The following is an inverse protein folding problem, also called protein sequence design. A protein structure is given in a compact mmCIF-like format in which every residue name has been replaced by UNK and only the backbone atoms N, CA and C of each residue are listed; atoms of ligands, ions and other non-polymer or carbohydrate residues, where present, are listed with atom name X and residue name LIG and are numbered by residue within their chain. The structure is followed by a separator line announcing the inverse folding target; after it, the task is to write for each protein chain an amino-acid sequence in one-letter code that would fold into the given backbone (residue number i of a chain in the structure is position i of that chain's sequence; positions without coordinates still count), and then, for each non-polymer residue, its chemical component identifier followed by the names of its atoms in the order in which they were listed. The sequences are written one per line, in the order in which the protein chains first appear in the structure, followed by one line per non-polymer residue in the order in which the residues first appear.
data_IF_477581382792
#
_entry.id   IF_477581382792
#
_cell.length_a   1.000
_cell.length_b   1.000
_cell.length_c   1.000
_cell.angle_alpha   90.00
_cell.angle_beta   90.00
_cell.angle_gamma   90.00
#
_symmetry.space_group_name_H-M   'P 1'
#
loop_
_entity.id
_entity.type
_entity.pdbx_description
1 polymer ?
#
# COMPACT_ATOMS: atom_id res chain seq x y z
N UNK A 1 -11.83 13.58 1.20
CA UNK A 1 -11.62 13.31 2.46
C UNK A 1 -9.77 12.86 2.40
N UNK A 2 -9.23 12.33 3.52
CA UNK A 2 -8.12 12.59 3.55
C UNK A 2 -7.62 10.86 4.32
N UNK A 3 -6.96 10.22 3.46
CA UNK A 3 -7.03 8.57 3.76
C UNK A 3 -5.35 8.59 3.87
N UNK A 4 -4.82 8.03 5.03
CA UNK A 4 -3.55 7.42 5.59
C UNK A 4 -3.65 5.73 4.94
N UNK A 5 -3.01 5.50 4.17
CA UNK A 5 -2.87 3.74 3.93
C UNK A 5 -2.25 3.29 4.96
N UNK A 6 -2.52 2.22 5.65
CA UNK A 6 -1.78 1.07 6.50
C UNK A 6 -0.55 0.39 5.12
N UNK A 7 0.36 0.27 6.21
CA UNK A 7 1.37 -0.26 5.27
C UNK A 7 1.11 -1.87 4.24
N UNK A 8 0.18 -2.62 4.45
CA UNK A 8 -0.31 -3.85 4.21
C UNK A 8 -0.85 -3.24 2.77
N UNK A 9 -2.02 -2.50 2.98
CA UNK A 9 -2.94 -2.18 1.49
C UNK A 9 -1.59 -1.58 0.69
N UNK A 10 -0.59 -0.40 0.64
CA UNK A 10 0.61 -0.36 0.35
C UNK A 10 1.39 -1.16 -0.41
N UNK A 11 1.79 -2.22 0.27
CA UNK A 11 2.65 -3.69 -0.51
C UNK A 11 1.39 -4.61 -1.55
N UNK A 12 0.40 -4.57 -0.60
CA UNK A 12 -1.06 -5.47 -1.61
C UNK A 12 -0.41 -4.50 -3.31
N UNK A 13 -1.40 -3.18 -2.97
CA UNK A 13 -0.48 -2.80 -4.13
C UNK A 13 0.42 -2.28 -5.35
N UNK A 14 1.55 -2.38 -4.68
CA UNK A 14 3.18 -2.67 -5.39
C UNK A 14 2.92 -4.06 -5.87
N UNK A 15 2.33 -5.18 -5.05
CA UNK A 15 2.35 -6.32 -6.02
C UNK A 15 1.00 -6.48 -7.27
N UNK A 16 0.71 -5.70 -7.21
CA UNK A 16 -0.82 -6.13 -8.26
C UNK A 16 -1.82 -6.82 -7.98
N UNK A 17 -1.51 -7.07 -5.90
CA UNK A 17 -2.57 -8.33 -5.33
C UNK A 17 -3.79 -7.40 -5.11
N UNK A 18 -4.44 -6.90 -6.22
CA UNK A 18 -5.46 -6.05 -5.95
C UNK A 18 -7.06 -7.14 -5.22
N UNK A 19 -7.09 -8.43 -5.30
CA UNK A 19 -8.11 -9.22 -4.52
C UNK A 19 -7.83 -9.02 -2.86
N UNK A 20 -6.29 -8.77 -2.60
CA UNK A 20 -6.22 -8.58 -1.51
C UNK A 20 -6.56 -7.15 -0.71
N UNK A 21 -7.04 -6.13 -1.36
CA UNK A 21 -7.39 -4.85 -0.93
C UNK A 21 -9.53 -5.00 -0.94
N UNK A 22 -9.81 -4.89 -0.14
CA UNK A 22 -11.12 -4.84 0.27
C UNK A 22 -12.43 -3.73 -0.83
N UNK A 23 -13.16 -4.25 -0.97
CA UNK A 23 -13.62 -3.77 -2.40
C UNK A 23 -14.48 -2.14 -1.90
N UNK A 24 -14.73 -2.21 -0.54
CA UNK A 24 -14.88 -0.82 -0.25
C UNK A 24 -13.86 0.09 -0.05
N UNK A 25 -12.63 -0.37 0.29
CA UNK A 25 -11.41 0.21 0.58
C UNK A 25 -10.95 0.95 -1.12
N UNK A 26 -10.79 -0.30 -1.83
CA UNK A 26 -10.95 0.17 -3.23
C UNK A 26 -11.46 1.18 -3.71
N UNK A 27 -12.63 1.22 -3.37
CA UNK A 27 -14.11 1.96 -4.32
C UNK A 27 -13.12 3.37 -3.76
N UNK A 28 -13.20 3.86 -2.24
CA UNK A 28 -12.73 4.60 -1.91
C UNK A 28 -11.40 5.31 -2.03
N UNK A 29 -10.76 4.56 -2.76
CA UNK A 29 -9.24 4.94 -2.97
C UNK A 29 -9.39 6.03 -4.58
N UNK A 30 -10.13 4.97 -5.23
CA UNK A 30 -11.01 4.91 -7.12
C UNK A 30 -11.44 6.59 -6.75
N UNK A 31 -12.18 6.92 -5.46
CA UNK A 31 -13.00 8.35 -5.39
C UNK A 31 -12.08 9.26 -5.73
N UNK A 32 -12.47 10.69 -6.41
CA UNK A 32 -11.64 11.29 -6.84
C UNK A 32 -12.12 12.67 -5.81
N UNK A 33 -12.80 12.45 -5.11
CA UNK A 33 -12.60 13.23 -4.09
C UNK A 33 -11.84 12.49 -2.66
N UNK A 34 -11.26 11.80 -2.26
CA UNK A 34 -10.27 11.39 -1.78
C UNK A 34 -8.50 11.74 -2.11
N UNK A 35 -8.11 11.93 -1.17
CA UNK A 35 -6.52 12.50 -0.97
C UNK A 35 -5.98 11.30 -0.31
N UNK A 36 -5.66 10.38 -0.99
CA UNK A 36 -4.47 9.33 -0.35
C UNK A 36 -3.30 9.89 -0.14
N UNK A 37 -2.89 9.41 0.85
CA UNK A 37 -0.72 9.54 1.47
C UNK A 37 -0.50 8.10 2.17
N UNK A 38 0.36 8.05 1.94
CA UNK A 38 1.36 6.99 2.71
C UNK A 38 1.97 7.79 3.49
N UNK A 39 2.71 6.98 5.15
CA UNK A 39 3.20 7.46 5.59
C UNK A 39 5.31 7.19 5.45
N UNK A 40 5.73 8.29 5.55
CA UNK A 40 7.25 7.96 5.62
C UNK A 40 7.56 6.45 6.37
N UNK A 41 7.20 6.41 7.69
CA UNK A 41 7.28 5.38 8.48
C UNK A 41 6.57 3.86 7.65
N UNK A 42 6.01 3.79 6.51
CA UNK A 42 5.50 2.69 6.03
C UNK A 42 6.23 2.22 4.91
N UNK A 43 7.41 3.64 4.35
CA UNK A 43 8.31 3.27 3.53
C UNK A 43 9.81 2.71 3.83
N UNK A 44 9.72 3.14 5.57
CA UNK A 44 11.03 2.77 6.60
C UNK A 44 10.82 1.11 6.50
N UNK A 45 9.43 0.63 7.00
CA UNK A 45 8.40 -0.68 7.22
C UNK A 45 9.16 -1.71 6.48
N UNK A 46 8.87 -1.02 4.89
CA UNK A 46 9.11 -1.66 3.38
C UNK A 46 10.28 -2.19 3.41
N UNK A 47 11.26 -0.75 3.26
CA UNK A 47 12.62 -1.03 3.23
C UNK A 47 13.08 -2.09 4.17
N UNK A 48 12.69 -2.27 5.79
CA UNK A 48 13.52 -3.25 6.31
C UNK A 48 12.85 -4.83 5.90
N UNK A 49 11.56 -4.84 5.76
CA UNK A 49 10.94 -6.47 5.07
C UNK A 49 11.65 -6.65 4.04
N UNK A 50 12.03 -5.58 3.06
CA UNK A 50 12.67 -6.48 1.42
C UNK A 50 14.52 -6.72 2.53
N UNK A 51 15.23 -5.81 3.77
CA UNK A 51 16.27 -6.11 3.29
C UNK A 51 16.76 -7.62 4.37
N UNK A 52 15.58 -7.84 5.09
CA UNK A 52 15.38 -9.02 5.88
C UNK A 52 14.94 -10.08 4.53
N UNK A 53 14.72 -10.32 3.81
CA UNK A 53 14.27 -11.00 2.57
C UNK A 53 12.78 -11.46 2.67
N UNK A 54 12.07 -10.93 3.65
CA UNK A 54 10.78 -11.12 3.92
C UNK A 54 9.67 -10.52 3.25
N UNK A 55 10.17 -9.51 2.02
CA UNK A 55 9.30 -8.83 0.86
C UNK A 55 10.03 -8.95 -0.35
N UNK A 56 9.26 -8.95 -1.25
CA UNK A 56 10.20 -9.22 -2.65
C UNK A 56 8.80 -8.36 -3.50
N UNK A 57 9.20 -7.20 -4.28
CA UNK A 57 8.56 -6.35 -5.05
C UNK A 57 8.80 -6.63 -6.60
N UNK A 58 8.22 -6.66 -7.00
CA UNK A 58 8.56 -6.71 -8.74
C UNK A 58 8.83 -5.30 -9.35
N UNK A 59 9.97 -5.40 -10.04
CA UNK A 59 10.73 -4.21 -10.92
C UNK A 59 11.99 -3.38 -10.15
N UNK A 60 13.10 -4.01 -9.41
CA UNK A 60 14.26 -4.33 -9.35
C UNK A 60 15.10 -4.15 -10.35
#
# INVERSE_FOLDING_TARGET
MRLLLDTNVVIWLLLGERRSVPQDVADTLASPSSSVIVSAASVWEIAIKRSLGKLRIDGD
#
